data_IF_403634993891
#
_entry.id   IF_403634993891
#
_cell.length_a   1.000
_cell.length_b   1.000
_cell.length_c   1.000
_cell.angle_alpha   90.00
_cell.angle_beta   90.00
_cell.angle_gamma   90.00
#
_symmetry.space_group_name_H-M   'P 1'
#
loop_
_entity.id
_entity.type
_entity.pdbx_description
1 polymer ?
#
# COMPACT_ATOMS: atom_id res chain seq x y z
N UNK A 1 -17.98 -41.73 7.90
CA UNK A 1 -17.24 -40.43 8.09
C UNK A 1 -16.07 -40.17 6.88
N UNK A 2 -16.95 -39.44 6.16
CA UNK A 2 -15.97 -38.86 4.63
C UNK A 2 -15.15 -37.72 4.68
N UNK A 3 -14.12 -37.87 5.17
CA UNK A 3 -13.12 -36.86 5.77
C UNK A 3 -12.71 -36.42 4.50
N UNK A 4 -13.22 -35.18 3.82
CA UNK A 4 -12.42 -34.97 2.45
C UNK A 4 -11.10 -34.26 2.66
N UNK A 5 -10.13 -34.65 2.58
CA UNK A 5 -8.92 -33.93 2.86
C UNK A 5 -8.95 -32.90 1.32
N UNK A 6 -9.18 -31.87 2.63
CA UNK A 6 -9.07 -30.89 1.66
C UNK A 6 -7.56 -30.71 1.21
N UNK A 7 -7.30 -31.23 -0.43
CA UNK A 7 -6.14 -31.09 -0.98
C UNK A 7 -5.63 -29.66 -0.90
N UNK A 8 -4.55 -29.68 0.00
CA UNK A 8 -3.66 -27.97 0.01
C UNK A 8 -3.10 -27.71 -1.60
N UNK A 9 -4.00 -26.94 -2.41
CA UNK A 9 -3.48 -26.66 -3.42
C UNK A 9 -2.62 -25.66 -3.62
N UNK A 10 -1.53 -26.01 -4.06
CA UNK A 10 -0.43 -25.41 -3.86
C UNK A 10 -0.36 -24.08 -4.56
N UNK A 11 0.15 -22.89 -3.63
CA UNK A 11 -0.15 -21.86 -4.28
C UNK A 11 0.39 -21.82 -5.73
N UNK A 12 -0.30 -20.54 -6.57
CA UNK A 12 0.47 -20.43 -8.09
C UNK A 12 1.80 -19.60 -7.98
N UNK A 13 2.43 -19.68 -9.20
CA UNK A 13 3.49 -19.44 -8.88
C UNK A 13 3.46 -17.45 -8.94
N UNK A 14 2.12 -16.94 -9.92
CA UNK A 14 2.14 -15.76 -9.59
C UNK A 14 1.39 -15.51 -7.67
N UNK A 15 0.59 -16.20 -7.25
CA UNK A 15 0.65 -16.03 -6.10
C UNK A 15 1.84 -15.56 -4.86
N UNK A 16 2.56 -17.43 -5.25
CA UNK A 16 4.19 -17.17 -4.43
C UNK A 16 4.77 -15.86 -4.64
N UNK A 17 4.86 -15.49 -6.13
CA UNK A 17 5.43 -14.04 -6.26
C UNK A 17 5.30 -12.72 -5.64
N UNK A 18 3.47 -13.04 -5.25
CA UNK A 18 2.81 -11.43 -4.87
C UNK A 18 3.07 -11.70 -3.33
N UNK A 19 3.21 -13.05 -2.72
CA UNK A 19 3.89 -13.09 -1.08
C UNK A 19 5.17 -12.77 -0.86
N UNK A 20 6.01 -13.59 -1.78
CA UNK A 20 7.73 -13.17 -1.48
C UNK A 20 7.56 -11.20 -1.52
N UNK A 21 6.73 -10.60 -2.86
CA UNK A 21 6.89 -9.55 -2.50
C UNK A 21 6.68 -8.27 -1.61
N UNK A 22 5.40 -9.42 -0.66
CA UNK A 22 4.45 -8.90 0.48
C UNK A 22 5.68 -8.69 1.74
N UNK A 23 6.29 -10.26 2.04
CA UNK A 23 7.47 -10.40 3.11
C UNK A 23 8.66 -9.40 2.79
N UNK A 24 9.11 -9.23 1.27
CA UNK A 24 10.16 -8.01 1.28
C UNK A 24 9.83 -6.80 1.19
N UNK A 25 8.54 -6.12 0.74
CA UNK A 25 8.14 -5.16 1.56
C UNK A 25 7.72 -4.94 2.60
N UNK A 26 7.26 -5.61 3.73
CA UNK A 26 6.81 -5.77 4.97
C UNK A 26 8.74 -5.60 5.73
N UNK A 27 9.89 -6.17 5.26
CA UNK A 27 11.07 -6.20 5.73
C UNK A 27 11.45 -4.45 5.41
N UNK A 28 11.87 -4.16 4.34
CA UNK A 28 11.87 -2.64 3.44
C UNK A 28 10.97 -1.61 4.24
N UNK A 29 9.72 -1.15 4.28
CA UNK A 29 9.48 -0.66 5.06
C UNK A 29 9.26 -0.59 6.89
N UNK A 30 9.69 -2.19 7.13
CA UNK A 30 10.14 -1.73 8.74
C UNK A 30 11.27 -0.97 8.61
N UNK A 31 12.32 -1.92 8.19
CA UNK A 31 13.90 -0.83 7.85
C UNK A 31 13.96 0.53 7.21
N UNK A 32 13.34 1.22 7.06
CA UNK A 32 12.80 2.40 6.19
C UNK A 32 12.19 3.19 7.08
N UNK A 33 11.37 2.81 7.94
CA UNK A 33 10.04 3.70 9.03
C UNK A 33 9.39 4.13 8.51
N UNK A 34 9.90 4.44 6.90
CA UNK A 34 8.76 5.44 6.03
C UNK A 34 8.60 5.02 4.52
N UNK A 35 7.58 5.14 4.26
CA UNK A 35 7.03 5.38 2.68
C UNK A 35 7.82 6.62 1.32
N UNK A 36 8.08 6.06 0.71
CA UNK A 36 8.89 6.71 -0.50
C UNK A 36 7.18 7.89 -1.19
N UNK A 37 7.41 8.60 -1.85
CA UNK A 37 6.49 9.66 -2.51
C UNK A 37 5.36 8.66 -3.36
N UNK A 38 5.84 7.94 -4.37
CA UNK A 38 5.27 7.09 -4.58
C UNK A 38 4.66 5.92 -4.06
N UNK A 39 4.83 5.39 -3.03
CA UNK A 39 4.36 4.78 -2.40
C UNK A 39 2.89 5.18 -1.13
N UNK A 40 3.55 6.53 -0.64
CA UNK A 40 2.48 7.34 -0.20
C UNK A 40 1.26 7.50 -1.31
N UNK A 41 1.65 7.48 -2.55
CA UNK A 41 0.68 8.09 -3.16
C UNK A 41 -0.41 6.58 -3.61
N UNK A 42 0.02 5.82 -3.69
CA UNK A 42 -0.74 4.52 -3.70
C UNK A 42 -1.59 4.04 -2.89
N UNK A 43 -0.85 4.31 -1.00
CA UNK A 43 -1.46 4.35 -0.07
C UNK A 43 -2.87 5.09 -0.24
N UNK A 44 -2.77 6.60 -0.52
CA UNK A 44 -3.86 7.43 -0.34
C UNK A 44 -4.61 6.98 -1.29
N UNK A 45 -4.42 6.50 -2.61
CA UNK A 45 -5.37 5.88 -3.85
C UNK A 45 -6.00 4.63 -2.90
N UNK A 46 -5.36 3.86 -2.30
CA UNK A 46 -6.35 2.54 -1.99
C UNK A 46 -7.02 2.37 -0.61
N UNK A 47 -6.81 4.02 0.07
CA UNK A 47 -7.97 3.86 1.44
C UNK A 47 -8.82 4.31 0.95
N UNK A 48 -8.60 6.04 -0.61
CA UNK A 48 -9.76 6.77 -0.14
C UNK A 48 -10.32 5.58 -1.45
N UNK A 49 -10.04 4.58 -1.95
CA UNK A 49 -11.11 3.49 -3.25
C UNK A 49 -11.88 2.52 -1.72
N UNK A 50 -11.21 2.45 -0.99
CA UNK A 50 -12.19 1.84 0.02
C UNK A 50 -12.91 2.62 0.76
N UNK A 51 -12.51 4.35 1.13
CA UNK A 51 -13.69 4.95 1.61
C UNK A 51 -14.93 5.72 0.47
N UNK A 52 -14.73 4.76 -0.41
CA UNK A 52 -15.84 5.48 -1.72
C UNK A 52 -15.76 6.66 -2.45
N UNK A 53 -14.74 7.77 -1.74
CA UNK A 53 -13.94 8.48 -2.23
C UNK A 53 -13.04 8.64 -3.25
N UNK A 54 -12.96 8.41 -4.51
CA UNK A 54 -12.08 8.06 -5.46
C UNK A 54 -11.90 9.38 -5.81
N UNK A 55 -10.48 10.12 -5.76
CA UNK A 55 -10.40 11.18 -6.15
C UNK A 55 -10.17 11.48 -7.96
N UNK A 56 -10.84 10.81 -8.11
CA UNK A 56 -11.36 11.10 -9.40
C UNK A 56 -12.49 11.23 -9.67
N UNK A 57 -13.04 12.60 -10.45
CA UNK A 57 -14.17 13.28 -11.01
C UNK A 57 -14.84 12.49 -12.07
N UNK A 58 -14.49 11.23 -12.27
CA UNK A 58 -15.41 10.33 -13.05
C UNK A 58 -15.95 9.69 -12.13
N UNK A 59 -17.52 9.67 -12.56
CA UNK A 59 -18.30 8.87 -11.70
C UNK A 59 -18.63 7.35 -12.20
N UNK A 60 -17.98 6.80 -13.37
CA UNK A 60 -17.52 5.31 -13.48
C UNK A 60 -16.46 5.03 -13.23
N UNK A 61 -16.58 4.03 -11.64
CA UNK A 61 -15.08 3.16 -11.47
C UNK A 61 -14.84 1.92 -12.77
N UNK A 62 -13.50 2.02 -13.18
CA UNK A 62 -13.17 1.38 -14.34
C UNK A 62 -13.01 0.01 -13.73
N UNK A 63 -13.19 -1.04 -14.92
CA UNK A 63 -13.23 -2.76 -14.74
C UNK A 63 -11.96 -2.52 -13.77
N UNK A 64 -11.17 -2.06 -14.53
CA UNK A 64 -9.78 -2.11 -13.34
C UNK A 64 -9.61 -2.25 -12.17
N UNK A 65 -9.98 -0.93 -11.71
CA UNK A 65 -10.74 0.05 -10.24
C UNK A 65 -11.41 -0.77 -9.73
N UNK A 66 -12.47 -1.72 -9.76
CA UNK A 66 -13.45 -2.85 -9.53
C UNK A 66 -12.43 -3.79 -8.63
N UNK A 67 -11.54 -4.62 -9.66
CA UNK A 67 -10.80 -5.88 -9.35
C UNK A 67 -10.12 -5.52 -8.34
N UNK A 68 -9.33 -4.23 -8.32
CA UNK A 68 -8.56 -3.36 -7.16
C UNK A 68 -9.70 -3.45 -5.90
N UNK A 69 -10.60 -2.73 -5.95
CA UNK A 69 -11.25 -2.60 -4.91
C UNK A 69 -11.58 -4.08 -4.08
N UNK A 70 -12.56 -4.90 -4.74
CA UNK A 70 -12.34 -6.22 -3.96
C UNK A 70 -11.59 -7.06 -3.50
N UNK A 71 -10.04 -7.26 -4.48
CA UNK A 71 -9.01 -6.91 -3.75
C UNK A 71 -8.76 -5.92 -2.16
N UNK A 72 -9.07 -5.04 -2.23
CA UNK A 72 -8.65 -4.02 -0.83
C UNK A 72 -9.77 -4.85 0.12
N UNK A 73 -11.00 -4.79 -0.29
CA UNK A 73 -11.82 -5.02 0.72
C UNK A 73 -11.84 -6.46 1.35
N UNK A 74 -11.03 -7.41 0.47
CA UNK A 74 -10.80 -8.54 1.10
C UNK A 74 -9.81 -8.60 2.18
N UNK A 75 -8.74 -7.65 1.56
CA UNK A 75 -7.20 -7.54 2.87
C UNK A 75 -7.83 -6.34 4.09
N UNK A 76 -8.95 -5.86 3.97
CA UNK A 76 -8.60 -4.93 4.54
C UNK A 76 -9.90 -5.59 5.62
N UNK A 77 -10.30 -6.91 5.64
CA UNK A 77 -11.01 -7.57 6.85
C UNK A 77 -9.50 -7.94 7.70
N UNK A 78 -8.43 -8.12 7.17
CA UNK A 78 -7.08 -8.47 8.20
C UNK A 78 -6.52 -7.07 8.77
N UNK A 79 -7.16 -5.72 8.60
CA UNK A 79 -6.97 -4.86 9.15
C UNK A 79 -6.15 -3.55 7.97
N UNK A 80 -6.26 -2.34 8.08
CA UNK A 80 -5.53 -1.73 7.31
C UNK A 80 -3.93 -1.60 7.37
N UNK A 81 -3.28 -2.32 7.88
CA UNK A 81 -2.09 -2.04 7.75
C UNK A 81 -1.87 -3.54 7.04
N UNK A 82 -2.42 -4.42 6.82
CA UNK A 82 -2.61 -5.05 5.47
C UNK A 82 -2.72 -4.21 3.97
N UNK A 83 -3.92 -3.62 4.10
CA UNK A 83 -4.11 -2.43 2.96
C UNK A 83 -3.05 -2.12 2.78
N UNK A 84 -2.16 -1.18 3.66
CA UNK A 84 -1.32 -0.32 3.41
C UNK A 84 0.03 -1.05 2.65
N UNK A 85 0.38 -2.53 3.30
CA UNK A 85 1.64 -2.84 2.75
C UNK A 85 1.04 -3.47 1.37
N UNK A 86 0.30 -4.06 1.40
CA UNK A 86 -0.29 -4.61 -0.56
C UNK A 86 -0.62 -3.23 -1.06
N UNK A 87 -0.51 -1.92 -1.40
CA UNK A 87 -0.64 -0.76 -1.61
C UNK A 87 0.71 -0.58 -1.95
N UNK A 88 1.72 -0.66 -1.31
CA UNK A 88 2.95 -0.27 -1.11
C UNK A 88 4.04 -1.51 -1.77
N UNK A 89 3.42 -2.68 -1.85
CA UNK A 89 4.38 -3.85 -2.44
C UNK A 89 4.15 -4.59 -3.13
N UNK A 90 2.39 -4.22 -3.68
CA UNK A 90 1.76 -5.09 -4.83
C UNK A 90 1.39 -3.90 -5.88
N UNK A 91 0.55 -2.70 -5.40
CA UNK A 91 -0.28 -1.85 -6.34
C UNK A 91 -1.35 -2.24 -7.06
N UNK A 92 -1.90 -1.40 -7.61
CA UNK A 92 -3.05 -1.47 -8.91
C UNK A 92 -2.98 -2.65 -9.62
N UNK A 93 -1.32 -2.52 -10.59
CA UNK A 93 -0.74 -3.06 -11.23
C UNK A 93 -0.69 -4.44 -11.71
N UNK A 94 -0.03 -5.00 -10.72
CA UNK A 94 0.27 -5.88 -10.30
C UNK A 94 -0.49 -7.30 -9.46
N UNK A 95 -2.14 -6.88 -8.63
CA UNK A 95 -3.45 -7.05 -8.58
C UNK A 95 -4.03 -7.51 -9.50
N UNK A 96 -4.14 -6.17 -10.72
CA UNK A 96 -5.66 -6.08 -12.20
C UNK A 96 -4.74 -7.71 -12.89
N UNK A 97 -3.66 -7.65 -13.03
CA UNK A 97 -2.65 -8.42 -14.20
C UNK A 97 -2.73 -9.90 -13.32
N UNK A 98 -3.19 -10.28 -12.33
CA UNK A 98 -3.16 -11.49 -11.98
C UNK A 98 -4.35 -12.12 -12.63
N UNK A 99 -4.44 -13.20 -12.57
CA UNK A 99 -5.60 -14.26 -13.16
C UNK A 99 -6.92 -14.17 -12.19
N UNK A 100 -7.95 -14.57 -12.78
CA UNK A 100 -9.16 -14.37 -11.31
C UNK A 100 -8.77 -15.07 -10.57
N UNK A 101 -8.67 -16.57 -10.45
CA UNK A 101 -7.97 -17.34 -9.41
C UNK A 101 -7.21 -17.36 -8.73
N UNK A 102 -6.25 -16.42 -8.81
CA UNK A 102 -5.10 -16.11 -8.40
C UNK A 102 -5.31 -14.94 -7.45
N UNK A 103 -5.98 -13.92 -8.15
CA UNK A 103 -6.62 -12.81 -7.30
C UNK A 103 -7.35 -13.56 -5.94
N UNK A 104 -8.52 -14.39 -6.70
CA UNK A 104 -9.23 -14.86 -5.00
C UNK A 104 -8.86 -15.52 -3.76
N UNK A 105 -7.38 -16.29 -4.43
CA UNK A 105 -6.40 -17.11 -3.65
C UNK A 105 -5.76 -16.27 -2.84
N UNK A 106 -5.36 -14.74 -3.23
CA UNK A 106 -4.39 -14.22 -2.37
C UNK A 106 -4.83 -13.51 -1.33
N UNK A 107 -5.80 -13.34 -1.07
CA UNK A 107 -6.23 -12.52 0.46
C UNK A 107 -6.21 -14.13 1.32
N UNK A 108 -6.38 -15.01 0.98
CA UNK A 108 -6.72 -16.17 1.82
C UNK A 108 -4.88 -16.28 2.37
N UNK A 109 -3.96 -16.74 1.21
CA UNK A 109 -2.96 -16.89 1.65
C UNK A 109 -1.98 -15.88 2.31
N UNK A 110 -2.78 -14.38 2.49
CA UNK A 110 -1.50 -13.56 2.96
C UNK A 110 -2.41 -13.57 4.29
N UNK A 111 -3.43 -13.97 4.87
CA UNK A 111 -4.01 -14.26 6.15
C UNK A 111 -3.43 -15.42 6.74
N UNK A 112 -2.78 -16.29 6.30
CA UNK A 112 -2.20 -17.72 6.56
C UNK A 112 -0.61 -17.19 7.45
N UNK A 113 -0.21 -16.22 6.49
CA UNK A 113 0.92 -15.66 6.70
C UNK A 113 1.35 -14.34 7.93
N UNK A 114 0.28 -13.72 7.81
CA UNK A 114 -0.35 -12.47 8.87
C UNK A 114 0.66 -11.44 9.52
N UNK A 115 1.14 -12.90 10.42
CA UNK A 115 1.81 -12.77 12.09
C UNK A 115 2.82 -12.32 11.43
N UNK A 116 3.96 -12.55 10.45
CA UNK A 116 5.13 -12.42 9.63
C UNK A 116 5.01 -11.47 8.73
N UNK A 117 4.17 -10.73 8.54
CA UNK A 117 4.09 -9.43 7.84
C UNK A 117 3.65 -8.09 8.31
N UNK A 118 2.81 -8.43 9.85
CA UNK A 118 2.57 -7.34 10.49
C UNK A 118 4.01 -6.62 11.65
N UNK A 119 3.70 -5.14 12.04
CA UNK A 119 4.67 -4.54 12.31
C UNK A 119 4.55 -3.20 13.15
N UNK A 120 4.99 -3.30 13.89
CA UNK A 120 4.44 -1.81 14.48
C UNK A 120 4.66 -0.68 13.69
N UNK A 121 5.55 -0.60 12.79
CA UNK A 121 5.63 0.45 11.47
C UNK A 121 4.63 0.54 11.00
N UNK A 122 4.03 -0.54 10.20
CA UNK A 122 2.37 -0.76 9.19
C UNK A 122 1.55 -0.37 10.11
N UNK A 123 1.50 -0.64 11.72
CA UNK A 123 0.42 -0.28 12.73
C UNK A 123 0.29 1.27 12.08
N UNK A 124 1.69 2.08 12.51
CA UNK A 124 1.54 3.25 13.00
C UNK A 124 1.55 3.86 11.53
N UNK A 125 1.59 3.68 10.16
CA UNK A 125 1.31 4.01 8.88
C UNK A 125 0.06 4.29 8.81
N UNK A 126 -0.91 2.68 8.86
CA UNK A 126 -2.02 2.75 8.75
C UNK A 126 -2.79 3.47 9.63
N UNK A 127 -2.45 4.07 10.83
CA UNK A 127 -3.28 4.85 11.69
C UNK A 127 -2.79 6.32 10.99
N UNK A 128 -1.71 7.03 10.16
CA UNK A 128 -1.88 7.91 10.08
C UNK A 128 -2.56 8.27 8.29
N UNK A 129 -2.71 7.27 7.76
CA UNK A 129 -3.28 7.48 6.33
C UNK A 129 -4.95 7.25 6.82
N UNK A 130 -5.55 6.66 7.84
CA UNK A 130 -6.77 6.62 8.03
C UNK A 130 -7.19 7.57 8.84
N UNK A 131 -6.22 8.48 9.66
CA UNK A 131 -6.54 9.48 10.37
C UNK A 131 -6.52 11.11 9.42
N UNK A 132 -5.74 10.86 9.09
CA UNK A 132 -6.03 11.75 7.63
C UNK A 132 -6.50 11.48 6.92
N UNK A 133 -7.80 11.90 6.96
CA UNK A 133 -8.82 12.15 5.49
C UNK A 133 -7.88 12.70 4.52
N UNK A 134 -7.21 12.40 3.54
CA UNK A 134 -6.49 13.04 2.90
C UNK A 134 -5.18 14.47 2.62
N UNK A 135 -4.25 14.05 3.53
CA UNK A 135 -3.36 15.20 3.13
C UNK A 135 -2.94 15.33 1.60
N UNK A 136 -3.41 16.75 1.32
CA UNK A 136 -3.05 17.40 0.39
C UNK A 136 -1.60 17.56 -0.08
N UNK A 137 -0.54 16.89 -0.72
CA UNK A 137 0.39 17.32 -0.85
C UNK A 137 0.22 18.27 -1.82
N UNK A 138 0.07 19.34 -1.40
CA UNK A 138 1.29 20.45 -1.78
C UNK A 138 2.45 20.22 -1.74
N UNK A 139 3.00 20.06 -2.53
CA UNK A 139 4.80 20.03 -2.41
C UNK A 139 5.65 21.51 -1.88
N UNK A 140 5.62 21.55 -0.66
CA UNK A 140 6.73 21.73 -0.24
C UNK A 140 8.28 21.65 -0.57
N UNK A 141 8.59 22.01 -1.54
CA UNK A 141 10.16 21.87 -2.01
C UNK A 141 10.23 23.50 -1.39
N UNK A 142 11.27 24.18 -0.82
CA UNK A 142 12.05 25.11 -0.47
C UNK A 142 12.00 25.18 0.74
N UNK A 143 13.29 24.91 1.45
CA UNK A 143 14.12 25.39 2.03
C UNK A 143 15.03 25.92 1.52
N UNK A 144 15.30 27.50 1.52
CA UNK A 144 16.74 28.32 1.44
C UNK A 144 16.32 29.28 2.81
N UNK A 145 16.90 29.13 3.57
CA UNK A 145 17.33 29.82 4.72
C UNK A 145 18.57 31.39 3.94
N UNK A 146 18.03 32.15 3.34
CA UNK A 146 19.30 33.60 3.41
C UNK A 146 19.18 33.77 4.54
N UNK A 147 20.58 33.90 5.15
CA UNK A 147 20.93 34.68 6.65
C UNK A 147 22.42 34.49 5.77
N UNK A 148 22.81 36.18 5.38
CA UNK A 148 24.06 37.10 5.94
C UNK A 148 25.67 36.13 5.42
N UNK A 149 25.58 37.24 4.18
CA UNK A 149 27.19 37.05 4.53
C UNK A 149 27.24 38.09 3.64
N UNK A 150 27.71 39.50 3.35
CA UNK A 150 28.59 40.37 2.74
C UNK A 150 29.29 41.48 3.33
N UNK A 151 30.31 41.56 3.99
CA UNK A 151 31.43 42.14 4.03
C UNK A 151 32.08 42.34 2.65
N UNK A 152 32.20 44.07 2.66
CA UNK A 152 33.48 44.61 2.54
C UNK A 152 33.37 46.17 2.65
N UNK A 153 33.86 46.87 3.50
CA UNK A 153 35.13 47.56 3.65
C UNK A 153 35.15 48.83 2.58
N UNK A 154 35.66 50.00 3.29
CA UNK A 154 36.65 50.87 2.92
C UNK A 154 36.18 52.06 1.94
N UNK A 155 36.33 53.28 2.29
CA UNK A 155 37.19 54.42 2.27
C UNK A 155 36.71 55.43 0.86
N UNK A 156 36.03 56.53 1.20
CA UNK A 156 36.88 57.65 0.40
C UNK A 156 36.25 59.36 1.26
#
# INVERSE_FOLDING_TARGET
>A
MASTMRKQVEPSEAVKKALAKLVDGAKIVQLREKVKPPEAKRIREAVALLSGKPDSTDSQISKRQNIYLEFLESVHKMGLSMVVLCAVSLGPSAVVSMRDRDRVALPSKIEEIQDTLESAVLQRLARQYSAKGLPSVDGESASLAKASNMVMTESR
#
